data_IF_050510442243
#
_entry.id   IF_050510442243
#
_cell.length_a   1.000
_cell.length_b   1.000
_cell.length_c   1.000
_cell.angle_alpha   90.00
_cell.angle_beta   90.00
_cell.angle_gamma   90.00
#
_symmetry.space_group_name_H-M   'P 1'
#
loop_
_entity.id
_entity.type
_entity.pdbx_description
1 polymer ?
#
# COMPACT_ATOMS: atom_id res chain seq x y z
N UNK A 1 6.14 -47.27 2.30
CA UNK A 1 6.45 -46.09 3.37
C UNK A 1 7.29 -46.98 4.48
N UNK A 2 8.38 -47.38 4.45
CA UNK A 2 9.46 -47.87 5.06
C UNK A 2 10.38 -47.09 6.25
N UNK A 3 9.71 -45.93 6.74
CA UNK A 3 10.55 -45.20 7.40
C UNK A 3 9.67 -43.74 8.07
N UNK A 4 9.64 -43.45 9.44
CA UNK A 4 8.84 -42.41 9.95
C UNK A 4 9.48 -41.36 9.32
N UNK A 5 10.65 -41.36 8.95
CA UNK A 5 10.66 -39.82 8.77
C UNK A 5 10.57 -39.74 7.09
N UNK A 6 10.37 -40.48 6.13
CA UNK A 6 9.72 -40.16 4.73
C UNK A 6 7.96 -40.00 4.87
N UNK A 7 7.65 -40.07 5.93
CA UNK A 7 6.09 -40.09 6.31
C UNK A 7 6.20 -38.44 6.91
N UNK A 8 6.72 -38.15 7.35
CA UNK A 8 7.03 -36.56 7.72
C UNK A 8 7.53 -35.27 6.80
N UNK A 9 8.17 -35.96 5.77
CA UNK A 9 8.66 -35.16 5.18
C UNK A 9 7.74 -34.99 3.64
N UNK A 10 6.91 -35.98 3.61
CA UNK A 10 5.81 -36.12 2.16
C UNK A 10 4.64 -35.27 3.15
N UNK A 11 3.84 -34.88 4.74
CA UNK A 11 3.29 -34.17 5.05
C UNK A 11 3.59 -32.98 5.17
N UNK A 12 4.88 -32.63 5.33
CA UNK A 12 5.16 -31.17 4.73
C UNK A 12 5.16 -30.72 3.64
N UNK A 13 5.50 -31.70 2.81
CA UNK A 13 5.45 -31.21 1.61
C UNK A 13 3.95 -30.42 0.94
N UNK A 14 2.90 -31.62 1.77
CA UNK A 14 1.60 -31.65 1.55
C UNK A 14 1.33 -30.19 1.84
N UNK A 15 1.42 -29.27 3.42
CA UNK A 15 1.12 -28.45 3.85
C UNK A 15 1.60 -27.30 2.87
N UNK A 16 3.17 -27.35 2.44
CA UNK A 16 3.48 -25.88 1.63
C UNK A 16 2.79 -26.34 0.14
N UNK A 17 2.17 -26.97 -0.41
CA UNK A 17 1.36 -26.86 -1.24
C UNK A 17 -0.07 -26.71 -0.71
N UNK A 18 -1.06 -26.41 -0.21
CA UNK A 18 -1.87 -26.34 0.86
C UNK A 18 -1.27 -24.74 0.56
N UNK A 19 -0.51 -24.60 1.58
CA UNK A 19 -0.74 -23.39 1.94
C UNK A 19 -0.52 -22.45 0.81
N UNK A 20 0.37 -22.72 -0.51
CA UNK A 20 0.78 -22.03 -1.84
C UNK A 20 -0.93 -21.48 -2.32
N UNK A 21 -1.63 -22.60 -2.36
CA UNK A 21 -3.05 -22.47 -2.91
C UNK A 21 -4.07 -21.90 -2.05
N UNK A 22 -3.87 -21.26 -0.68
CA UNK A 22 -4.67 -20.47 0.19
C UNK A 22 -4.77 -18.91 -1.07
N UNK A 23 -5.98 -18.97 -0.95
CA UNK A 23 -6.24 -17.07 -1.08
C UNK A 23 -6.49 -16.54 0.41
N UNK A 24 -5.67 -15.45 0.21
CA UNK A 24 -5.64 -14.85 1.83
C UNK A 24 -6.51 -14.01 1.77
N UNK A 25 -7.14 -13.86 3.01
CA UNK A 25 -7.98 -12.99 3.23
C UNK A 25 -7.21 -11.61 4.27
N UNK A 26 -7.47 -10.29 4.06
CA UNK A 26 -7.14 -9.45 4.79
C UNK A 26 -7.24 -9.13 6.16
N UNK A 27 -5.98 -9.40 6.50
CA UNK A 27 -5.58 -9.04 7.88
C UNK A 27 -5.36 -7.72 8.26
N UNK A 28 -6.16 -6.46 9.05
CA UNK A 28 -5.47 -5.16 9.07
C UNK A 28 -5.02 -5.24 10.19
N UNK A 29 -4.36 -5.84 11.23
CA UNK A 29 -3.04 -5.80 12.00
C UNK A 29 -2.24 -7.13 12.08
N UNK A 30 -1.57 -6.98 10.65
CA UNK A 30 -0.70 -7.90 10.30
C UNK A 30 0.79 -7.94 11.59
N UNK A 31 1.21 -9.15 12.52
CA UNK A 31 2.28 -8.91 13.74
C UNK A 31 3.01 -10.01 13.14
N UNK A 32 4.26 -10.00 12.18
CA UNK A 32 4.84 -11.23 11.99
C UNK A 32 5.58 -12.14 13.08
N UNK A 33 6.29 -11.34 14.39
CA UNK A 33 6.45 -12.42 15.29
C UNK A 33 5.06 -12.96 15.87
N UNK A 34 4.26 -12.65 16.05
CA UNK A 34 2.97 -13.43 16.92
C UNK A 34 2.11 -14.23 15.75
N UNK A 35 2.03 -13.66 14.59
CA UNK A 35 1.67 -14.34 13.83
C UNK A 35 2.31 -15.58 12.94
N UNK A 36 3.41 -15.05 12.82
CA UNK A 36 4.23 -16.44 11.80
C UNK A 36 5.41 -17.05 12.91
N UNK A 37 6.36 -16.11 13.57
CA UNK A 37 7.68 -16.69 13.89
C UNK A 37 7.04 -17.82 15.50
N UNK A 38 6.44 -17.50 16.32
CA UNK A 38 6.14 -18.18 17.28
C UNK A 38 5.33 -19.62 17.13
N UNK A 39 4.70 -19.33 15.90
CA UNK A 39 4.09 -20.84 15.55
C UNK A 39 4.73 -21.84 14.63
N UNK A 40 5.85 -21.32 14.05
CA UNK A 40 6.22 -21.73 13.67
C UNK A 40 7.84 -22.24 14.04
N UNK A 41 8.15 -21.62 14.92
CA UNK A 41 8.56 -22.06 16.22
C UNK A 41 8.33 -23.10 17.18
N UNK A 42 7.43 -22.90 17.64
CA UNK A 42 6.46 -23.98 18.71
C UNK A 42 6.35 -25.62 17.32
N UNK A 43 5.70 -25.25 16.37
CA UNK A 43 5.23 -26.45 15.45
C UNK A 43 7.05 -26.83 15.40
N UNK A 44 7.64 -26.44 14.89
CA UNK A 44 8.95 -27.19 14.28
C UNK A 44 9.77 -27.84 15.39
N UNK A 45 9.64 -27.86 16.91
CA UNK A 45 10.40 -28.18 17.75
C UNK A 45 9.35 -29.20 18.57
N UNK A 46 8.11 -29.23 18.07
CA UNK A 46 7.12 -29.85 18.61
C UNK A 46 7.33 -31.10 17.45
N UNK A 47 7.39 -31.13 15.66
CA UNK A 47 7.51 -31.89 15.21
C UNK A 47 9.11 -32.36 15.71
N UNK A 48 10.11 -31.93 16.30
CA UNK A 48 11.52 -32.24 16.37
C UNK A 48 11.03 -32.97 17.22
N UNK A 49 10.43 -32.98 18.63
CA UNK A 49 10.06 -33.62 19.87
C UNK A 49 9.44 -35.30 19.42
N UNK A 50 9.05 -35.37 18.36
CA UNK A 50 8.22 -36.72 17.58
C UNK A 50 9.41 -37.66 17.58
N UNK A 51 9.98 -36.83 17.34
CA UNK A 51 11.66 -38.31 16.77
C UNK A 51 11.91 -38.80 18.44
N UNK A 52 12.09 -37.84 19.55
CA UNK A 52 12.42 -38.51 20.49
C UNK A 52 11.44 -39.23 21.20
N UNK A 53 10.16 -38.72 21.51
CA UNK A 53 9.00 -39.83 22.22
C UNK A 53 8.85 -41.18 21.10
N UNK A 54 9.25 -41.33 19.69
CA UNK A 54 9.49 -42.32 18.68
C UNK A 54 10.25 -43.16 19.36
N UNK A 55 11.57 -42.65 19.85
CA UNK A 55 12.64 -43.69 20.03
C UNK A 55 12.41 -43.90 21.34
N UNK A 56 12.18 -43.30 22.31
CA UNK A 56 12.09 -43.81 24.18
C UNK A 56 10.76 -44.75 24.09
N UNK A 57 11.35 -45.79 24.60
CA UNK A 57 10.17 -46.79 25.20
C UNK A 57 9.70 -46.45 26.82
N UNK A 58 9.22 -45.59 27.03
CA UNK A 58 8.48 -45.40 27.88
C UNK A 58 7.23 -46.28 28.45
N UNK A 59 7.89 -47.31 29.23
CA UNK A 59 6.85 -48.66 29.98
C UNK A 59 5.90 -48.36 30.36
N UNK A 60 4.90 -46.77 30.19
CA UNK A 60 4.02 -46.79 30.77
C UNK A 60 2.67 -46.71 29.36
N UNK A 61 1.84 -48.02 30.14
CA UNK A 61 0.54 -47.85 29.25
C UNK A 61 -0.61 -47.35 29.21
N UNK A 62 -1.23 -46.35 28.84
CA UNK A 62 -2.40 -45.99 28.86
C UNK A 62 -3.42 -45.83 27.88
N UNK A 63 -4.52 -46.43 28.72
CA UNK A 63 -5.70 -46.82 27.49
C UNK A 63 -5.41 -48.19 26.52
N UNK A 64 -4.39 -48.75 27.43
CA UNK A 64 -4.06 -50.29 27.36
C UNK A 64 -3.06 -49.55 25.25
N UNK A 65 -2.87 -48.66 24.95
CA UNK A 65 -1.66 -48.28 24.29
C UNK A 65 -0.23 -47.72 24.79
N UNK A 66 0.78 -48.18 24.37
CA UNK A 66 1.85 -47.65 25.21
C UNK A 66 2.27 -45.87 24.63
N UNK A 67 2.66 -45.14 26.16
CA UNK A 67 2.27 -43.82 26.26
C UNK A 67 2.76 -42.98 25.01
N UNK A 68 4.10 -43.79 24.94
CA UNK A 68 4.51 -43.17 22.99
C UNK A 68 4.35 -42.64 22.47
N UNK A 69 2.84 -43.51 22.02
CA UNK A 69 2.23 -44.05 20.96
C UNK A 69 1.54 -42.68 20.58
N UNK A 70 0.41 -42.63 21.73
CA UNK A 70 -0.60 -41.39 22.16
C UNK A 70 0.57 -40.11 22.38
N UNK A 71 1.38 -39.83 22.68
CA UNK A 71 2.13 -38.67 22.55
C UNK A 71 2.71 -38.14 21.34
N UNK A 72 2.96 -38.96 20.57
CA UNK A 72 3.94 -38.85 19.37
C UNK A 72 2.78 -38.31 18.79
N UNK A 73 1.43 -38.99 18.65
CA UNK A 73 0.89 -38.71 17.74
C UNK A 73 -0.26 -37.35 18.07
N UNK A 74 -0.19 -36.74 19.79
CA UNK A 74 -0.67 -35.94 20.35
C UNK A 74 0.19 -34.59 19.57
N UNK A 75 1.78 -34.86 20.01
CA UNK A 75 2.60 -34.04 19.48
C UNK A 75 2.72 -33.52 17.80
N UNK A 76 2.68 -34.72 17.54
CA UNK A 76 2.40 -34.53 15.65
C UNK A 76 1.56 -33.84 15.12
N UNK A 77 -0.03 -34.05 15.58
CA UNK A 77 -0.85 -33.41 15.08
C UNK A 77 -1.11 -31.54 15.63
N UNK A 78 -0.59 -31.70 16.77
CA UNK A 78 -0.42 -30.39 17.46
C UNK A 78 0.86 -29.45 16.82
N UNK A 79 1.79 -30.19 16.43
CA UNK A 79 3.01 -29.30 15.40
C UNK A 79 2.81 -28.99 14.33
N UNK A 80 2.13 -30.14 13.41
CA UNK A 80 1.69 -29.90 11.70
C UNK A 80 0.91 -28.84 11.90
N UNK A 81 -0.55 -28.81 12.49
CA UNK A 81 -1.58 -27.63 12.78
C UNK A 81 -0.73 -26.07 13.32
N UNK A 82 0.50 -26.10 14.27
CA UNK A 82 1.13 -24.66 14.10
C UNK A 82 2.02 -24.51 13.09
N UNK A 83 2.85 -25.21 12.24
CA UNK A 83 3.65 -25.17 11.18
C UNK A 83 2.51 -24.42 9.85
N UNK A 84 1.10 -25.01 9.81
CA UNK A 84 0.44 -24.98 8.87
C UNK A 84 0.08 -22.89 8.78
N UNK A 85 -0.34 -22.67 9.90
CA UNK A 85 -1.01 -21.58 10.32
C UNK A 85 0.54 -20.79 10.48
N UNK A 86 1.34 -21.12 10.96
CA UNK A 86 3.06 -20.04 10.87
C UNK A 86 2.79 -19.92 8.80
N UNK A 87 2.88 -20.83 7.97
CA UNK A 87 2.88 -20.85 6.89
C UNK A 87 1.59 -20.16 6.21
N UNK A 88 0.81 -20.34 6.10
CA UNK A 88 -0.09 -19.19 6.06
C UNK A 88 0.00 -17.86 6.07
N UNK A 89 0.71 -17.68 7.16
CA UNK A 89 0.78 -16.18 7.81
C UNK A 89 2.04 -15.62 6.48
N UNK A 90 2.68 -16.38 6.25
CA UNK A 90 3.86 -16.52 5.36
C UNK A 90 3.26 -16.02 4.21
N UNK A 91 2.39 -16.84 3.59
CA UNK A 91 1.45 -16.82 2.37
C UNK A 91 0.77 -15.06 1.99
N UNK A 92 0.05 -15.38 3.43
CA UNK A 92 -0.20 -13.79 3.68
C UNK A 92 0.29 -12.65 3.39
N UNK A 93 1.77 -13.00 3.97
CA UNK A 93 2.83 -11.61 4.27
C UNK A 93 3.12 -11.60 3.02
N UNK A 94 3.88 -12.32 1.58
CA UNK A 94 4.22 -12.22 0.30
C UNK A 94 3.40 -11.74 -0.58
N UNK A 95 2.11 -12.58 -0.54
CA UNK A 95 0.86 -12.82 -1.64
C UNK A 95 0.03 -11.04 -1.16
N UNK A 96 0.52 -10.50 0.06
CA UNK A 96 -0.05 -8.78 0.58
C UNK A 96 1.55 -8.00 0.81
N UNK A 97 2.49 -8.15 -0.53
CA UNK A 97 3.32 -7.24 -0.31
C UNK A 97 2.32 -6.12 -1.06
N UNK A 98 2.23 -5.25 -0.17
CA UNK A 98 1.65 -3.63 -0.66
C UNK A 98 1.32 -3.51 -1.88
N UNK A 99 -0.02 -4.23 -2.19
CA UNK A 99 -0.40 -3.35 -3.61
C UNK A 99 -1.20 -2.49 -3.15
N UNK A 100 -0.71 -1.41 -3.28
CA UNK A 100 -1.45 -0.27 -3.79
C UNK A 100 -2.54 -0.39 -4.13
N UNK A 101 -2.97 0.28 -2.14
CA UNK A 101 -4.11 0.87 -2.45
C UNK A 101 -4.53 1.99 -3.69
N UNK A 102 -5.62 1.60 -4.21
CA UNK A 102 -6.28 2.62 -5.49
C UNK A 102 -5.92 3.93 -5.07
N UNK A 103 -6.05 4.16 -3.70
CA UNK A 103 -6.54 5.03 -3.64
C UNK A 103 -4.93 5.79 -2.82
N UNK A 104 -3.45 5.39 -3.05
CA UNK A 104 -2.70 5.93 -2.60
C UNK A 104 -1.95 7.39 -3.04
N UNK A 105 -1.46 7.79 -2.95
CA UNK A 105 -1.09 9.44 -3.08
C UNK A 105 -0.02 9.22 -4.72
N UNK A 106 0.70 7.77 -4.62
CA UNK A 106 0.84 7.50 -5.99
C UNK A 106 0.14 7.55 -7.22
N UNK A 107 -1.08 6.76 -7.22
CA UNK A 107 -2.05 6.97 -7.71
C UNK A 107 -3.01 7.11 -7.96
N UNK A 108 -3.06 7.97 -7.22
CA UNK A 108 -3.33 9.54 -7.62
C UNK A 108 -3.05 10.68 -7.93
N UNK A 109 -1.75 10.69 -8.66
CA UNK A 109 -0.56 11.68 -8.85
C UNK A 109 -0.65 11.24 -10.65
N UNK A 110 -0.12 12.07 -11.37
CA UNK A 110 -0.55 12.07 -12.42
C UNK A 110 0.69 12.77 -12.99
N UNK A 111 1.43 12.73 -14.31
CA UNK A 111 2.17 13.13 -15.29
C UNK A 111 1.10 14.71 -15.60
N UNK A 112 2.23 15.91 -15.06
CA UNK A 112 1.75 16.96 -15.90
C UNK A 112 2.64 17.71 -16.83
N UNK A 113 2.54 18.88 -17.16
CA UNK A 113 3.31 19.48 -18.40
C UNK A 113 4.30 19.55 -17.32
N UNK A 114 5.45 20.03 -18.04
CA UNK A 114 6.61 20.40 -17.23
C UNK A 114 7.25 21.30 -18.13
N UNK A 115 6.32 21.66 -19.48
CA UNK A 115 7.41 22.63 -20.71
C UNK A 115 6.64 23.56 -21.00
N UNK A 116 7.12 24.92 -20.43
CA UNK A 116 6.70 26.23 -20.69
C UNK A 116 5.75 26.23 -22.11
N UNK A 117 5.01 26.39 -22.30
CA UNK A 117 3.73 26.33 -23.19
C UNK A 117 2.95 27.66 -23.64
N UNK A 118 3.79 28.94 -24.43
CA UNK A 118 3.43 30.21 -23.78
C UNK A 118 3.36 30.84 -25.67
N UNK A 119 2.19 31.27 -25.77
CA UNK A 119 1.47 32.07 -27.30
C UNK A 119 1.01 34.14 -26.44
N UNK A 120 0.71 34.56 -27.29
CA UNK A 120 0.03 35.88 -27.02
C UNK A 120 -1.17 35.73 -26.72
N UNK A 121 -1.73 34.87 -25.84
CA UNK A 121 -2.75 34.78 -25.30
C UNK A 121 -3.23 34.01 -23.93
N UNK A 122 -1.73 32.82 -23.88
CA UNK A 122 -2.14 32.02 -22.93
C UNK A 122 -1.74 32.71 -21.18
N UNK A 123 -2.13 32.08 -20.41
CA UNK A 123 -1.46 32.24 -19.31
C UNK A 123 -1.10 31.14 -18.73
N UNK A 124 0.32 31.15 -18.32
CA UNK A 124 1.37 30.24 -18.06
C UNK A 124 1.17 30.05 -16.46
N UNK A 125 1.36 29.10 -15.87
CA UNK A 125 1.14 29.59 -13.81
C UNK A 125 2.60 28.17 -13.55
N UNK A 126 3.35 28.44 -13.00
CA UNK A 126 4.43 27.71 -12.56
C UNK A 126 2.96 26.91 -11.13
N UNK A 127 3.68 25.77 -11.37
CA UNK A 127 3.68 24.19 -10.47
C UNK A 127 4.49 23.64 -9.97
N UNK A 128 4.04 22.88 -8.62
CA UNK A 128 5.07 21.79 -8.36
C UNK A 128 4.28 20.98 -7.81
N UNK A 129 4.47 19.80 -8.88
CA UNK A 129 3.64 18.43 -8.48
C UNK A 129 4.45 16.81 -8.33
N UNK A 130 3.69 16.04 -7.50
CA UNK A 130 4.41 15.18 -6.85
C UNK A 130 4.17 13.69 -8.40
N UNK A 131 4.98 12.86 -8.57
CA UNK A 131 4.72 12.03 -9.49
C UNK A 131 5.93 11.01 -9.67
N UNK A 132 5.88 9.92 -9.59
CA UNK A 132 6.65 8.53 -9.71
C UNK A 132 7.66 9.00 -8.15
N UNK A 133 7.10 9.15 -7.10
CA UNK A 133 8.29 9.24 -5.72
C UNK A 133 8.79 10.24 -5.75
N UNK A 134 8.65 11.26 -6.78
CA UNK A 134 9.49 12.67 -6.55
C UNK A 134 8.57 14.01 -7.16
N UNK A 135 9.22 14.93 -6.36
CA UNK A 135 8.61 15.98 -6.61
C UNK A 135 9.04 16.93 -7.79
N UNK A 136 8.48 17.40 -8.88
CA UNK A 136 8.52 17.89 -10.36
C UNK A 136 8.59 18.82 -10.38
N UNK A 137 8.76 19.79 -11.01
CA UNK A 137 8.47 21.59 -11.31
C UNK A 137 7.70 21.32 -12.69
N UNK A 138 6.63 22.31 -13.04
CA UNK A 138 5.76 22.15 -14.21
C UNK A 138 4.87 23.35 -14.34
N UNK A 139 3.90 23.75 -15.04
CA UNK A 139 4.00 24.74 -15.78
C UNK A 139 2.25 24.14 -15.98
N UNK A 140 1.17 25.07 -15.22
CA UNK A 140 -0.32 25.03 -15.96
C UNK A 140 -0.24 26.09 -17.19
N UNK A 141 -0.65 25.29 -18.36
CA UNK A 141 -0.44 26.27 -19.31
C UNK A 141 -2.04 26.19 -20.00
N UNK A 142 -2.79 27.58 -20.01
CA UNK A 142 -3.65 27.89 -20.59
C UNK A 142 -3.77 28.83 -21.79
N UNK A 143 -3.47 27.39 -22.54
CA UNK A 143 -3.27 28.31 -24.10
C UNK A 143 -4.26 29.07 -24.71
N UNK A 144 -5.88 28.40 -24.14
CA UNK A 144 -6.76 29.24 -24.92
C UNK A 144 -7.82 29.87 -24.23
N UNK A 145 -7.98 31.15 -23.68
CA UNK A 145 -8.29 31.76 -22.34
C UNK A 145 -9.66 31.68 -22.40
N UNK A 146 -10.04 32.32 -23.95
CA UNK A 146 -11.52 32.41 -24.64
C UNK A 146 -12.28 31.39 -24.52
N UNK A 147 -12.15 30.38 -24.19
CA UNK A 147 -13.25 28.86 -23.61
C UNK A 147 -13.96 29.38 -22.45
N UNK A 148 -13.25 30.37 -21.83
CA UNK A 148 -14.20 30.45 -20.63
C UNK A 148 -12.73 29.72 -19.43
N UNK A 149 -12.72 30.20 -18.57
CA UNK A 149 -11.66 29.60 -17.47
C UNK A 149 -13.05 30.13 -16.46
N UNK A 150 -13.01 28.80 -15.46
CA UNK A 150 -13.96 28.52 -14.56
C UNK A 150 -12.93 28.23 -13.40
N UNK A 151 -12.76 29.00 -12.24
CA UNK A 151 -12.01 28.74 -10.87
C UNK A 151 -12.94 28.32 -9.56
N UNK A 152 -12.88 27.19 -9.47
CA UNK A 152 -14.11 27.10 -8.04
C UNK A 152 -12.91 26.60 -6.69
N UNK A 153 -13.97 26.64 -5.32
CA UNK A 153 -13.36 26.58 -4.24
C UNK A 153 -14.11 27.14 -3.42
N UNK A 154 -13.91 26.44 -2.14
CA UNK A 154 -14.01 27.55 -0.81
C UNK A 154 -13.37 28.56 -0.14
N UNK A 155 -13.77 29.85 0.35
CA UNK A 155 -13.45 30.68 1.31
C UNK A 155 -12.33 30.66 1.54
N UNK A 156 -10.70 31.02 1.30
CA UNK A 156 -9.53 30.96 1.63
C UNK A 156 -9.07 30.19 1.45
N UNK A 157 -9.23 29.52 0.10
CA UNK A 157 -8.48 28.15 -0.85
C UNK A 157 -7.27 29.00 -1.35
N UNK A 158 -7.28 30.50 -1.21
CA UNK A 158 -6.08 30.75 -2.18
C UNK A 158 -6.48 30.99 -3.70
N UNK A 159 -7.31 31.39 -4.31
CA UNK A 159 -7.65 31.11 -5.81
C UNK A 159 -7.49 32.70 -6.08
N UNK A 160 -7.25 33.56 -5.25
CA UNK A 160 -7.19 35.15 -5.90
C UNK A 160 -5.61 35.21 -6.65
N UNK A 161 -4.58 34.77 -4.85
CA UNK A 161 -3.38 34.46 -5.48
C UNK A 161 -2.61 33.96 -6.26
N UNK A 162 -3.37 32.17 -6.41
CA UNK A 162 -2.74 31.16 -7.26
C UNK A 162 -2.97 31.55 -8.03
N UNK A 163 -4.40 31.61 -9.11
CA UNK A 163 -4.67 31.94 -10.22
C UNK A 163 -5.17 32.72 -11.04
N UNK A 164 -5.94 33.91 -10.01
CA UNK A 164 -6.44 34.94 -10.74
C UNK A 164 -5.52 36.18 -10.86
N UNK A 165 -4.57 35.98 -9.97
CA UNK A 165 -3.67 37.94 -9.68
C UNK A 165 -2.42 37.26 -11.01
N UNK A 166 -1.87 36.05 -11.29
CA UNK A 166 -1.27 35.47 -12.60
C UNK A 166 -1.91 36.02 -13.46
N UNK A 167 -3.29 35.53 -13.86
CA UNK A 167 -4.46 35.82 -15.10
C UNK A 167 -4.32 37.67 -15.17
N UNK A 168 -4.70 38.35 -14.25
CA UNK A 168 -4.80 39.82 -14.45
C UNK A 168 -3.49 40.27 -15.06
N UNK A 169 -2.34 39.69 -14.08
CA UNK A 169 -0.65 40.26 -14.71
C UNK A 169 -0.49 39.99 -16.09
N UNK A 170 -0.48 38.73 -16.31
CA UNK A 170 0.13 38.15 -17.35
C UNK A 170 -0.87 38.67 -18.99
N UNK A 171 -2.16 39.22 -18.58
CA UNK A 171 -2.99 39.43 -19.63
C UNK A 171 -3.20 40.76 -19.92
N UNK A 172 -2.90 41.94 -18.66
CA UNK A 172 -2.41 43.03 -18.65
C UNK A 172 -1.60 43.47 -19.61
N UNK A 173 0.05 42.46 -18.97
CA UNK A 173 0.76 42.80 -19.76
C UNK A 173 0.87 42.52 -21.20
N UNK A 174 0.29 41.54 -21.76
CA UNK A 174 -0.34 41.20 -23.01
C UNK A 174 -0.93 42.65 -23.76
N UNK A 175 -1.71 43.72 -22.93
CA UNK A 175 -2.33 45.11 -23.67
C UNK A 175 -3.87 44.68 -23.99
N UNK A 176 -4.46 43.38 -22.91
CA UNK A 176 -5.78 42.98 -22.76
C UNK A 176 -6.65 43.90 -22.08
N UNK A 177 -8.01 44.07 -22.60
CA UNK A 177 -9.03 45.13 -21.35
C UNK A 177 -9.49 44.11 -20.48
N UNK A 178 -9.56 44.20 -19.35
CA UNK A 178 -9.98 43.63 -18.30
C UNK A 178 -10.88 44.48 -17.82
N UNK A 179 -12.16 43.52 -17.67
CA UNK A 179 -12.84 44.19 -16.66
C UNK A 179 -12.96 43.03 -15.12
N UNK A 180 -12.47 44.05 -14.38
CA UNK A 180 -12.08 43.51 -12.90
C UNK A 180 -13.72 43.52 -11.99
N UNK A 181 -14.39 42.80 -11.07
CA UNK A 181 -15.49 42.87 -10.31
C UNK A 181 -14.92 42.16 -8.87
N UNK A 182 -14.64 43.13 -8.40
CA UNK A 182 -14.23 42.66 -6.78
C UNK A 182 -15.37 42.72 -5.54
N UNK A 183 -15.84 41.76 -5.59
CA UNK A 183 -17.20 42.10 -4.52
C UNK A 183 -16.56 42.44 -3.04
N UNK A 184 -15.13 41.98 -2.43
CA UNK A 184 -15.10 41.96 -1.34
C UNK A 184 -14.34 43.30 -0.78
N UNK A 185 -13.13 43.23 -0.82
CA UNK A 185 -12.18 44.57 -1.02
C UNK A 185 -11.81 44.64 -2.41
N UNK A 186 -11.14 45.74 -2.99
CA UNK A 186 -10.59 45.72 -4.07
C UNK A 186 -9.10 45.54 -3.99
N UNK A 187 -8.85 44.57 -4.19
CA UNK A 187 -7.22 43.92 -3.87
C UNK A 187 -7.04 43.92 -5.53
N UNK A 188 -7.49 42.79 -6.23
CA UNK A 188 -7.91 42.48 -7.53
C UNK A 188 -7.51 43.56 -8.55
N UNK A 189 -8.61 44.88 -8.24
CA UNK A 189 -8.94 46.00 -9.17
C UNK A 189 -7.45 46.68 -8.91
N UNK A 190 -7.01 46.69 -7.66
CA UNK A 190 -5.78 47.27 -7.43
C UNK A 190 -4.43 46.94 -8.25
N UNK A 191 -4.41 45.79 -8.59
CA UNK A 191 -2.86 44.70 -9.06
C UNK A 191 -3.32 45.12 -10.87
N UNK A 192 -4.76 45.15 -10.95
CA UNK A 192 -4.65 45.92 -12.83
C UNK A 192 -4.50 47.10 -13.12
N UNK A 193 -4.71 48.36 -11.71
CA UNK A 193 -4.05 49.34 -12.41
C UNK A 193 -2.51 49.63 -12.11
N UNK A 194 -1.96 48.74 -11.52
CA UNK A 194 -0.61 48.84 -11.06
C UNK A 194 0.15 47.45 -11.90
N UNK A 195 0.10 46.85 -12.62
CA UNK A 195 0.59 45.32 -13.12
C UNK A 195 1.92 45.23 -12.59
#
# INVERSE_FOLDING_TARGET
FNSVSGCKVAELICICVVCIGTKAKKALKFNVKTMVIYPVLAGLTLVGMCFIFHGMNIGMSWFGFPANRILYALCSVVGTMLVHQGLDGIAKYYNYKVGEDRFNFENESFQQSETLVANDYSVNIPMIYYWKQKMHKGWINIINPFRGTIVLGTPGSGKSFGIIDPFIRQHAAKGFAIMCYDFKFPTLAKTLFYP
#
